data_IF_971898999723
#
_entry.id   IF_971898999723
#
_cell.length_a   1.000
_cell.length_b   1.000
_cell.length_c   1.000
_cell.angle_alpha   90.00
_cell.angle_beta   90.00
_cell.angle_gamma   90.00
#
_symmetry.space_group_name_H-M   'P 1'
#
loop_
_entity.id
_entity.type
_entity.pdbx_description
1 polymer ?
#
# COMPACT_ATOMS: atom_id res chain seq x y z
N UNK A 1 8.06 29.71 3.41
CA UNK A 1 8.76 28.38 3.82
C UNK A 1 8.23 27.63 5.56
N UNK A 2 7.07 26.71 5.08
CA UNK A 2 6.22 26.00 5.93
C UNK A 2 6.97 25.30 6.54
N UNK A 3 6.98 25.33 7.61
CA UNK A 3 7.49 24.42 9.25
C UNK A 3 6.89 23.16 8.83
N UNK A 4 7.51 21.49 8.26
CA UNK A 4 6.84 20.76 8.29
C UNK A 4 5.81 20.61 9.40
N UNK A 5 4.56 20.06 8.96
CA UNK A 5 3.14 20.23 9.48
C UNK A 5 3.79 18.94 10.66
N UNK A 6 4.31 18.46 12.08
CA UNK A 6 4.51 17.76 12.90
C UNK A 6 2.89 17.46 13.22
N UNK A 7 2.15 16.59 13.28
CA UNK A 7 1.21 15.91 13.15
C UNK A 7 0.76 15.38 14.78
N UNK A 8 0.67 16.19 15.79
CA UNK A 8 0.61 16.06 17.25
C UNK A 8 0.12 14.60 17.49
N UNK A 9 -1.11 14.39 16.67
CA UNK A 9 -2.35 13.27 16.90
C UNK A 9 -1.24 12.26 16.51
N UNK A 10 -0.62 12.08 15.70
CA UNK A 10 0.07 11.11 15.24
C UNK A 10 1.40 10.71 15.89
N UNK A 11 1.73 11.17 16.66
CA UNK A 11 2.74 11.32 17.55
C UNK A 11 1.99 10.53 19.02
N UNK A 12 1.11 11.21 19.49
CA UNK A 12 0.04 10.85 20.55
C UNK A 12 -0.03 9.01 19.81
N UNK A 13 -0.81 8.74 18.71
CA UNK A 13 -1.15 7.58 18.36
C UNK A 13 0.35 6.59 18.72
N UNK A 14 1.00 6.80 18.04
CA UNK A 14 2.89 6.41 18.01
C UNK A 14 3.09 6.27 19.37
N UNK A 15 3.19 7.29 20.38
CA UNK A 15 3.86 6.86 21.42
C UNK A 15 3.09 5.56 22.67
N UNK A 16 1.42 5.92 22.21
CA UNK A 16 0.26 5.04 22.85
C UNK A 16 0.62 3.39 22.22
N UNK A 17 0.75 3.26 21.02
CA UNK A 17 0.98 2.03 20.97
C UNK A 17 2.37 1.35 20.59
N UNK A 18 3.37 1.99 20.78
CA UNK A 18 4.43 1.87 21.24
C UNK A 18 5.08 1.79 22.33
N UNK A 19 4.46 1.89 23.64
CA UNK A 19 4.19 1.48 25.09
C UNK A 19 3.52 0.51 25.11
N UNK A 20 2.38 0.52 24.34
CA UNK A 20 1.85 -0.95 24.57
C UNK A 20 1.63 -2.12 23.99
N UNK A 21 2.28 -1.71 23.28
CA UNK A 21 2.45 -3.20 22.22
C UNK A 21 4.08 -2.99 21.02
N UNK A 22 4.44 -1.95 21.30
CA UNK A 22 6.21 -1.90 20.23
C UNK A 22 5.67 -2.21 18.82
N UNK A 23 4.44 -1.46 18.51
CA UNK A 23 3.76 -1.22 17.29
C UNK A 23 3.60 0.26 17.06
N UNK A 24 4.09 0.88 17.61
CA UNK A 24 3.64 2.40 17.08
C UNK A 24 3.74 2.90 15.87
N UNK A 25 4.70 2.77 14.94
CA UNK A 25 5.31 3.43 13.59
C UNK A 25 3.57 2.54 12.79
N UNK A 26 3.16 1.15 12.96
CA UNK A 26 1.80 0.21 12.26
C UNK A 26 1.02 1.20 12.51
N UNK A 27 0.55 1.52 13.42
CA UNK A 27 -0.83 1.88 13.46
C UNK A 27 -0.88 3.62 13.58
N UNK A 28 0.43 4.51 13.69
CA UNK A 28 0.61 5.72 12.78
C UNK A 28 0.48 6.34 11.76
N UNK A 29 1.66 5.07 10.73
CA UNK A 29 1.75 5.19 9.61
C UNK A 29 1.73 4.21 8.87
N UNK A 30 1.70 2.62 9.31
CA UNK A 30 1.36 1.75 7.92
C UNK A 30 0.30 1.34 7.82
N UNK A 31 -0.45 1.01 8.69
CA UNK A 31 -2.21 0.69 8.50
C UNK A 31 -2.83 1.20 8.29
N UNK A 32 -2.57 2.97 8.29
CA UNK A 32 -2.94 4.09 7.97
C UNK A 32 -2.75 4.09 6.49
N UNK A 33 -1.91 4.40 6.12
CA UNK A 33 -1.01 4.64 4.73
C UNK A 33 -1.47 3.73 3.86
N UNK A 34 -1.68 2.19 4.18
CA UNK A 34 -2.01 1.12 3.49
C UNK A 34 -3.72 0.89 3.13
N UNK A 35 -4.46 1.94 4.27
CA UNK A 35 -5.94 2.18 3.79
C UNK A 35 -6.19 3.07 3.19
N UNK A 36 -5.26 4.27 2.53
CA UNK A 36 -5.60 4.88 1.09
C UNK A 36 -4.72 4.45 0.09
N UNK A 37 -4.03 3.00 0.12
CA UNK A 37 -3.70 2.32 -1.18
C UNK A 37 -5.13 1.75 -1.22
N UNK A 38 -5.37 0.82 -0.47
CA UNK A 38 -6.84 0.25 -0.57
C UNK A 38 -7.94 0.99 -1.19
N UNK A 39 -8.24 1.93 -0.43
CA UNK A 39 -8.87 2.81 -1.06
C UNK A 39 -8.64 3.74 -2.53
N UNK A 40 -7.69 3.68 -2.99
CA UNK A 40 -7.11 3.86 -4.33
C UNK A 40 -7.52 3.03 -5.74
N UNK A 41 -7.09 1.71 -4.83
CA UNK A 41 -7.03 0.48 -5.31
C UNK A 41 -8.73 0.41 -5.91
N UNK A 42 -9.72 0.30 -4.83
CA UNK A 42 -11.36 0.46 -4.93
C UNK A 42 -11.64 1.54 -5.90
N UNK A 43 -10.83 2.39 -6.35
CA UNK A 43 -11.33 3.75 -7.28
C UNK A 43 -11.38 2.35 -8.93
N UNK A 44 -10.12 1.93 -9.11
CA UNK A 44 -10.05 1.03 -10.23
C UNK A 44 -11.68 -0.01 -10.86
N UNK A 45 -11.56 -0.71 -9.96
CA UNK A 45 -12.63 -1.46 -9.95
C UNK A 45 -14.06 -1.54 -9.24
N UNK A 46 -14.76 -1.19 -9.66
CA UNK A 46 -15.96 -0.11 -9.61
C UNK A 46 -17.36 -1.34 -9.35
N UNK A 47 -17.26 -2.42 -10.63
CA UNK A 47 -18.37 -3.07 -11.40
C UNK A 47 -17.48 -4.43 -11.42
N UNK A 48 -18.81 -5.35 -11.95
CA UNK A 48 -18.17 -7.26 -11.96
C UNK A 48 -17.20 -7.29 -13.32
N UNK A 49 -17.53 -6.35 -14.06
CA UNK A 49 -16.61 -6.07 -15.73
C UNK A 49 -15.83 -4.94 -15.45
N UNK A 50 -15.50 -4.25 -14.84
CA UNK A 50 -14.57 -3.38 -15.00
C UNK A 50 -13.08 -4.09 -14.72
N UNK A 51 -12.01 -3.76 -15.95
CA UNK A 51 -10.55 -4.84 -15.69
C UNK A 51 -9.57 -3.09 -15.41
N UNK A 52 -8.70 -3.56 -14.68
CA UNK A 52 -7.68 -2.37 -14.49
C UNK A 52 -6.61 -2.97 -13.91
N UNK A 53 -5.94 -2.59 -13.66
CA UNK A 53 -4.30 -2.57 -13.48
C UNK A 53 -3.92 -2.06 -12.06
N UNK A 54 -3.73 -2.29 -10.77
CA UNK A 54 -3.12 -1.41 -9.64
C UNK A 54 -1.78 -1.69 -9.79
N UNK A 55 -0.88 -0.87 -9.69
CA UNK A 55 0.53 -0.76 -9.50
C UNK A 55 0.67 -0.08 -8.21
N UNK A 56 1.99 -0.97 -7.55
CA UNK A 56 2.60 -0.35 -6.09
C UNK A 56 3.39 -0.03 -6.19
N UNK A 57 4.14 1.43 -6.23
CA UNK A 57 5.11 1.47 -6.79
C UNK A 57 6.20 1.67 -5.08
N UNK A 58 6.76 0.96 -4.87
CA UNK A 58 7.92 1.36 -3.43
C UNK A 58 8.13 -0.07 -2.74
N UNK A 59 10.06 0.03 -2.41
CA UNK A 59 10.38 -0.73 -2.25
C UNK A 59 9.64 -2.10 -0.55
N UNK A 60 8.60 -0.86 0.22
CA UNK A 60 7.90 -1.52 1.22
C UNK A 60 6.68 -1.80 1.17
N UNK A 61 6.09 -2.61 0.03
CA UNK A 61 5.41 -2.81 -0.52
C UNK A 61 5.63 -4.36 -0.80
N UNK A 62 7.05 -4.89 -1.18
CA UNK A 62 7.81 -6.15 -0.70
C UNK A 62 7.92 -6.30 0.38
N UNK A 63 8.27 -5.86 1.56
CA UNK A 63 8.41 -6.25 2.68
C UNK A 63 7.11 -7.06 3.16
N UNK A 64 7.32 -7.74 4.32
CA UNK A 64 6.49 -8.92 5.11
C UNK A 64 5.56 -8.41 5.78
N UNK A 65 5.68 -7.09 6.19
CA UNK A 65 4.77 -6.41 6.74
C UNK A 65 3.98 -6.00 6.35
N UNK A 66 4.30 -5.28 5.21
CA UNK A 66 3.31 -4.23 4.04
C UNK A 66 2.52 -6.04 3.64
N UNK A 67 2.89 -6.84 2.96
CA UNK A 67 2.62 -7.96 2.66
C UNK A 67 1.00 -8.66 3.46
N UNK A 68 1.32 -8.92 4.44
CA UNK A 68 0.34 -9.31 5.49
C UNK A 68 -0.79 -8.23 5.25
N UNK A 69 -0.57 -7.37 4.60
CA UNK A 69 -2.10 -6.16 4.85
C UNK A 69 -2.58 -6.58 3.13
N UNK A 70 -2.30 -7.47 2.42
CA UNK A 70 -2.66 -7.77 1.33
C UNK A 70 -3.99 -8.08 1.53
N UNK A 71 -5.10 -7.99 0.70
CA UNK A 71 -6.51 -8.62 0.73
C UNK A 71 -6.04 -10.42 0.13
N UNK A 72 -6.78 -10.71 0.31
CA UNK A 72 -6.74 -12.48 -0.31
C UNK A 72 -6.76 -12.05 -1.07
N UNK A 73 -7.74 -11.47 -2.51
CA UNK A 73 -7.94 -11.45 -3.49
C UNK A 73 -6.88 -11.34 -4.09
N UNK A 74 -5.63 -10.56 -3.48
CA UNK A 74 -4.62 -10.33 -3.88
C UNK A 74 -3.47 -11.09 -3.97
N UNK A 75 -3.39 -12.21 -3.94
CA UNK A 75 -2.47 -13.21 -3.49
C UNK A 75 -2.05 -13.81 -5.09
N UNK A 76 -1.96 -13.32 -6.16
CA UNK A 76 -1.18 -13.12 -7.48
C UNK A 76 -0.31 -12.00 -7.64
N UNK A 77 -0.67 -11.01 -6.60
CA UNK A 77 0.27 -9.98 -7.11
C UNK A 77 1.81 -10.52 -7.79
N UNK A 78 2.57 -9.63 -8.68
CA UNK A 78 3.81 -9.66 -9.31
C UNK A 78 4.06 -9.01 -8.99
N UNK A 79 6.01 -9.26 -8.59
CA UNK A 79 6.87 -8.49 -8.05
C UNK A 79 7.82 -7.76 -9.51
N UNK A 80 7.68 -7.02 -9.58
CA UNK A 80 8.49 -6.46 -11.19
C UNK A 80 9.64 -5.39 -10.34
N UNK A 81 11.08 -5.65 -10.77
CA UNK A 81 12.38 -4.96 -10.79
C UNK A 81 12.92 -4.30 -11.94
N UNK A 82 12.36 -4.48 -13.29
CA UNK A 82 12.35 -3.51 -13.93
C UNK A 82 11.11 -3.06 -15.38
N UNK A 83 11.70 -1.97 -16.11
CA UNK A 83 10.86 -1.35 -17.16
C UNK A 83 10.13 -2.39 -18.19
N UNK A 84 11.49 -3.05 -18.71
CA UNK A 84 11.15 -3.77 -19.62
C UNK A 84 10.16 -5.40 -19.29
N UNK A 85 10.24 -6.40 -18.14
CA UNK A 85 9.46 -7.12 -17.36
C UNK A 85 8.03 -6.75 -17.87
N UNK A 86 7.92 -5.18 -16.91
CA UNK A 86 6.68 -4.27 -16.78
C UNK A 86 6.26 -4.41 -18.12
N UNK A 87 6.78 -3.89 -18.92
CA UNK A 87 6.08 -3.74 -20.57
C UNK A 87 5.54 -4.86 -21.18
N UNK A 88 6.24 -6.30 -20.89
CA UNK A 88 5.69 -7.59 -21.10
C UNK A 88 4.75 -7.78 -20.52
N UNK A 89 3.98 -7.72 -19.25
CA UNK A 89 2.87 -7.78 -18.29
C UNK A 89 2.03 -6.97 -18.46
N UNK A 90 2.32 -5.78 -19.24
CA UNK A 90 0.87 -5.09 -19.45
C UNK A 90 0.96 -4.87 -21.06
N UNK A 91 1.27 -5.85 -21.94
CA UNK A 91 1.26 -6.16 -23.46
C UNK A 91 0.14 -7.13 -23.35
N UNK A 92 0.63 -8.31 -22.37
CA UNK A 92 -0.52 -9.53 -22.26
C UNK A 92 -1.60 -9.30 -21.38
N UNK A 93 -1.93 -7.89 -20.78
CA UNK A 93 -3.08 -7.76 -20.30
C UNK A 93 -4.36 -6.94 -21.42
N UNK A 94 -3.38 -6.35 -22.31
CA UNK A 94 -4.93 -5.89 -23.37
C UNK A 94 -5.03 -6.87 -24.50
N UNK A 95 -4.72 -8.24 -24.67
CA UNK A 95 -5.15 -9.18 -25.44
C UNK A 95 -6.69 -9.68 -24.63
#
# INVERSE_FOLDING_TARGET
MGLPQIYPERELIRSYYQESSGQGFEFAYMYRGFNKVLRAAGRVIRTKTDRGIVMLIDERFGCLAYRRLYPREWSKVRYVSGTRELTRLLEGYSS
#
